data_IF_656594772444
#
_entry.id   IF_656594772444
#
_cell.length_a   1.000
_cell.length_b   1.000
_cell.length_c   1.000
_cell.angle_alpha   90.00
_cell.angle_beta   90.00
_cell.angle_gamma   90.00
#
_symmetry.space_group_name_H-M   'P 1'
#
loop_
_entity.id
_entity.type
_entity.pdbx_description
1 polymer ?
#
# COMPACT_ATOMS: atom_id res chain seq x y z
N UNK A 1 -44.32 -1.57 25.37
CA UNK A 1 -43.33 -0.33 24.90
C UNK A 1 -41.83 -0.96 25.80
N UNK A 2 -40.95 -1.15 24.80
CA UNK A 2 -39.62 -0.98 25.06
C UNK A 2 -38.64 -0.27 24.07
N UNK A 3 -37.43 -0.29 24.70
CA UNK A 3 -36.65 1.36 24.43
C UNK A 3 -36.36 1.41 22.96
N UNK A 4 -36.56 2.23 22.03
CA UNK A 4 -35.31 2.54 20.99
C UNK A 4 -34.24 2.74 21.28
N UNK A 5 -33.26 1.98 21.53
CA UNK A 5 -32.00 2.79 21.90
C UNK A 5 -31.72 3.33 20.10
N UNK A 6 -31.72 4.20 19.98
CA UNK A 6 -31.24 5.53 18.99
C UNK A 6 -29.59 4.89 19.21
N UNK A 7 -28.42 4.18 18.55
CA UNK A 7 -27.17 4.98 18.77
C UNK A 7 -26.95 4.83 17.38
N UNK A 8 -26.16 6.48 17.44
CA UNK A 8 -26.32 7.65 16.37
C UNK A 8 -25.01 6.56 15.68
N UNK A 9 -25.60 6.31 14.27
CA UNK A 9 -24.83 6.95 12.81
C UNK A 9 -24.00 7.04 12.65
N UNK A 10 -22.88 5.98 13.75
CA UNK A 10 -21.14 6.19 12.55
C UNK A 10 -21.50 4.90 11.80
N UNK A 11 -21.05 4.63 10.79
CA UNK A 11 -20.94 3.61 9.88
C UNK A 11 -20.00 2.97 10.54
N UNK A 12 -19.73 1.98 10.33
CA UNK A 12 -18.52 1.49 11.15
C UNK A 12 -17.48 1.46 9.50
N UNK A 13 -16.83 2.13 9.46
CA UNK A 13 -16.31 1.69 7.87
C UNK A 13 -15.78 0.39 7.85
N UNK A 14 -15.78 -0.08 6.96
CA UNK A 14 -14.35 -1.57 7.10
C UNK A 14 -13.31 -0.93 6.89
N UNK A 15 -12.51 -1.87 7.67
CA UNK A 15 -10.87 -1.67 7.99
C UNK A 15 -10.22 -1.14 7.22
N UNK A 16 -10.69 -1.69 5.77
CA UNK A 16 -10.05 -1.41 4.73
C UNK A 16 -10.13 0.17 3.77
N UNK A 17 -11.34 0.52 4.51
CA UNK A 17 -12.08 1.50 3.91
C UNK A 17 -11.09 2.89 4.52
N UNK A 18 -10.55 2.33 5.82
CA UNK A 18 -10.13 3.36 6.61
C UNK A 18 -8.66 3.38 6.18
N UNK A 19 -8.20 2.59 5.69
CA UNK A 19 -6.69 2.29 4.84
C UNK A 19 -6.66 3.39 3.96
N UNK A 20 -7.87 3.12 2.88
CA UNK A 20 -7.89 4.34 1.80
C UNK A 20 -8.25 5.45 2.18
N UNK A 21 -8.72 5.82 2.76
CA UNK A 21 -8.78 7.49 3.64
C UNK A 21 -8.00 7.67 3.91
N UNK A 22 -6.93 7.06 4.48
CA UNK A 22 -5.39 7.44 5.54
C UNK A 22 -4.79 7.34 4.54
N UNK A 23 -4.69 6.83 3.32
CA UNK A 23 -4.10 6.77 2.06
C UNK A 23 -3.96 8.17 1.26
N UNK A 24 -5.79 8.21 1.25
CA UNK A 24 -5.91 9.56 0.17
C UNK A 24 -5.69 10.86 1.10
N UNK A 25 -5.83 11.30 2.22
CA UNK A 25 -5.59 12.14 3.02
C UNK A 25 -4.33 12.49 3.35
N UNK A 26 -3.06 11.50 3.07
CA UNK A 26 -1.80 11.45 2.82
C UNK A 26 -1.74 11.65 1.17
N UNK A 27 -2.12 12.02 0.08
CA UNK A 27 -2.05 11.98 -1.14
C UNK A 27 -1.44 10.91 -2.00
N UNK A 28 -1.91 9.50 -1.72
CA UNK A 28 -2.02 8.98 -2.48
C UNK A 28 -3.07 8.19 -2.80
N UNK A 29 -3.18 8.83 -4.08
CA UNK A 29 -4.56 8.30 -4.72
C UNK A 29 -5.14 6.44 -4.69
N UNK A 30 -5.58 6.48 -4.39
CA UNK A 30 -6.71 5.00 -4.06
C UNK A 30 -8.00 4.78 -4.27
N UNK A 31 -8.54 3.80 -5.28
CA UNK A 31 -9.38 3.43 -5.55
C UNK A 31 -10.04 2.04 -4.85
N UNK A 32 -10.64 1.51 -4.50
CA UNK A 32 -11.40 0.27 -3.46
C UNK A 32 -12.02 -0.05 -4.93
N UNK A 33 -11.34 -1.78 -4.69
CA UNK A 33 -11.76 -3.05 -5.62
C UNK A 33 -12.58 -3.99 -5.51
N UNK A 34 -13.00 -4.34 -6.12
CA UNK A 34 -13.39 -6.14 -5.41
C UNK A 34 -12.12 -6.64 -4.69
N UNK A 35 -10.98 -7.04 -4.62
CA UNK A 35 -9.92 -7.45 -4.43
C UNK A 35 -9.72 -6.84 -3.39
N UNK A 36 -9.59 -5.27 -3.06
CA UNK A 36 -9.11 -4.46 -1.95
C UNK A 36 -8.83 -3.22 -2.57
N UNK A 37 -7.19 -2.75 -2.44
CA UNK A 37 -7.81 -1.65 -2.70
C UNK A 37 -6.36 -1.26 -3.78
N UNK A 38 -6.39 -0.47 -5.08
CA UNK A 38 -5.20 0.12 -5.70
C UNK A 38 -5.30 1.31 -5.62
N UNK A 39 -3.69 2.10 -6.28
CA UNK A 39 -3.76 3.45 -6.01
C UNK A 39 -2.86 2.95 -6.96
N UNK A 40 -2.24 4.38 -7.70
CA UNK A 40 -1.13 5.23 -7.97
C UNK A 40 -0.21 6.06 -7.16
N UNK A 41 1.24 6.47 -7.49
CA UNK A 41 2.02 7.18 -7.02
C UNK A 41 3.03 7.70 -7.82
N UNK A 42 3.22 8.97 -8.08
CA UNK A 42 4.77 9.17 -8.38
C UNK A 42 5.67 10.14 -7.24
N UNK A 43 6.94 9.17 -7.71
CA UNK A 43 7.77 9.61 -6.58
C UNK A 43 8.82 8.90 -7.13
N UNK A 44 9.99 10.20 -6.78
CA UNK A 44 11.62 9.86 -7.16
C UNK A 44 11.22 9.58 -8.61
N UNK A 45 10.74 10.99 -9.22
CA UNK A 45 10.15 10.31 -11.15
C UNK A 45 9.90 9.57 -11.70
N UNK A 46 9.22 8.42 -10.84
CA UNK A 46 8.69 7.38 -11.85
C UNK A 46 7.21 6.93 -10.99
N UNK A 47 6.38 6.67 -12.00
CA UNK A 47 5.17 6.53 -11.79
C UNK A 47 5.00 4.95 -11.23
N UNK A 48 4.12 4.36 -10.23
CA UNK A 48 4.14 2.81 -9.71
C UNK A 48 2.80 2.81 -9.38
N UNK A 49 1.95 1.68 -9.77
CA UNK A 49 1.13 1.10 -9.48
C UNK A 49 0.91 0.23 -8.34
N UNK A 50 0.49 0.62 -6.97
CA UNK A 50 0.42 -0.65 -6.30
C UNK A 50 -1.04 -1.24 -5.54
N UNK A 51 -1.10 -2.53 -5.20
CA UNK A 51 -2.39 -2.79 -4.51
C UNK A 51 -2.46 -3.59 -3.19
N UNK A 52 -3.32 -3.48 -2.37
CA UNK A 52 -3.36 -3.96 -1.34
C UNK A 52 -4.91 -5.07 -1.61
N UNK A 53 -4.21 -6.44 -1.06
CA UNK A 53 -5.17 -7.53 -0.81
C UNK A 53 -5.18 -8.20 0.05
N UNK A 54 -5.91 -9.30 -0.09
CA UNK A 54 -5.90 -10.47 0.99
C UNK A 54 -5.41 -11.76 0.34
N UNK A 55 -4.19 -12.00 0.80
CA UNK A 55 -3.70 -13.53 0.34
C UNK A 55 -4.17 -14.63 0.49
N UNK A 56 -3.81 -15.76 -0.82
CA UNK A 56 -4.57 -16.79 0.07
C UNK A 56 -4.62 -17.98 1.28
N UNK A 57 -3.40 -17.60 1.99
CA UNK A 57 -3.32 -18.08 3.38
C UNK A 57 -3.78 -16.93 4.58
N UNK A 58 -4.83 -16.01 4.20
CA UNK A 58 -5.50 -15.06 4.95
C UNK A 58 -5.01 -13.87 5.72
N UNK A 59 -3.18 -13.90 5.12
CA UNK A 59 -2.74 -12.79 5.53
C UNK A 59 -3.14 -11.39 4.50
N UNK A 60 -2.83 -9.96 4.54
CA UNK A 60 -2.79 -8.98 3.47
C UNK A 60 -1.85 -8.96 2.72
N UNK A 61 -1.32 -8.89 1.36
CA UNK A 61 -0.46 -8.58 0.43
C UNK A 61 -0.57 -7.76 -0.21
N UNK A 62 0.44 -7.01 -0.18
CA UNK A 62 0.66 -5.69 -1.05
C UNK A 62 1.49 -6.10 -2.62
N UNK A 63 1.14 -5.63 -3.86
CA UNK A 63 1.60 -5.70 -4.79
C UNK A 63 2.41 -4.02 -5.64
N UNK A 64 3.78 -3.92 -5.75
CA UNK A 64 4.25 -2.97 -6.32
C UNK A 64 4.39 -2.64 -7.31
N UNK A 65 4.22 -2.08 -8.81
CA UNK A 65 4.77 -2.22 -9.84
C UNK A 65 5.17 -1.06 -10.30
N UNK A 66 6.90 -1.01 -10.80
CA UNK A 66 7.01 0.39 -11.27
C UNK A 66 6.53 0.54 -12.90
N UNK A 67 6.06 2.10 -13.43
CA UNK A 67 5.08 2.00 -14.65
C UNK A 67 6.25 2.58 -15.51
N UNK A 68 6.49 2.45 -16.90
CA UNK A 68 5.98 1.24 -17.93
C UNK A 68 7.11 0.17 -17.92
N UNK A 69 6.40 -0.67 -16.47
CA UNK A 69 7.64 -2.05 -16.21
C UNK A 69 6.60 -2.84 -16.18
N UNK A 70 6.49 -4.31 -16.19
CA UNK A 70 6.65 -5.60 -15.69
C UNK A 70 6.72 -6.16 -14.65
N UNK A 71 8.02 -6.04 -13.53
CA UNK A 71 8.38 -6.48 -12.17
C UNK A 71 7.48 -6.18 -11.60
N UNK A 72 6.48 -7.14 -11.14
CA UNK A 72 5.51 -6.67 -9.73
C UNK A 72 6.15 -7.28 -8.43
N UNK A 73 6.69 -6.12 -7.52
CA UNK A 73 6.89 -6.76 -6.47
C UNK A 73 6.37 -7.11 -5.36
N UNK A 74 6.46 -8.08 -4.56
CA UNK A 74 5.01 -8.71 -3.39
C UNK A 74 6.00 -8.64 -2.01
N UNK A 75 5.12 -8.26 -0.90
CA UNK A 75 5.04 -7.95 0.10
C UNK A 75 3.90 -8.21 1.29
N UNK A 76 4.27 -8.95 2.08
CA UNK A 76 3.48 -9.62 3.16
C UNK A 76 3.26 -9.02 4.29
N UNK A 77 2.02 -8.22 4.94
CA UNK A 77 1.86 -8.10 6.08
C UNK A 77 0.72 -8.34 6.39
N UNK A 78 0.32 -8.84 8.13
CA UNK A 78 -1.08 -9.17 8.75
C UNK A 78 -1.98 -8.32 8.82
N UNK A 79 -1.55 -6.80 9.13
CA UNK A 79 -2.16 -5.42 9.68
C UNK A 79 -1.82 -4.93 8.17
N UNK A 80 -3.36 -3.88 7.88
CA UNK A 80 -3.35 -3.25 6.81
C UNK A 80 -3.16 -1.95 7.16
N UNK A 81 -2.69 -1.29 8.55
CA UNK A 81 -2.19 -0.01 8.98
C UNK A 81 -0.65 0.13 8.76
N UNK A 82 -0.24 -0.88 9.29
CA UNK A 82 1.59 -1.08 8.87
C UNK A 82 1.00 -1.24 7.32
N UNK A 83 0.40 -1.94 6.48
CA UNK A 83 0.69 -1.52 5.26
C UNK A 83 0.73 -0.08 4.76
N UNK A 84 -0.30 1.04 5.25
CA UNK A 84 -0.38 2.04 4.98
C UNK A 84 0.94 2.46 5.30
N UNK A 85 1.40 2.51 6.84
CA UNK A 85 2.19 3.21 7.25
C UNK A 85 3.59 3.10 6.26
N UNK A 86 3.95 1.64 5.95
CA UNK A 86 5.29 1.13 4.89
C UNK A 86 4.88 2.05 3.77
N UNK A 87 3.76 2.26 3.18
CA UNK A 87 3.54 2.71 1.66
C UNK A 87 4.10 4.71 2.16
N UNK A 88 3.73 4.73 2.69
CA UNK A 88 3.86 6.48 3.10
C UNK A 88 5.30 6.90 3.69
N UNK A 89 6.09 5.84 4.60
CA UNK A 89 7.27 5.72 5.16
C UNK A 89 8.09 5.53 4.08
N UNK A 90 8.10 4.65 2.81
CA UNK A 90 8.82 4.26 2.22
C UNK A 90 8.37 5.73 0.63
N UNK A 91 7.82 6.63 0.39
CA UNK A 91 7.58 8.16 -0.19
C UNK A 91 8.57 8.77 0.40
N UNK A 92 8.55 9.17 2.03
CA UNK A 92 9.02 9.76 2.49
C UNK A 92 10.78 9.81 2.68
N UNK A 93 11.09 8.38 2.90
CA UNK A 93 12.64 8.19 2.35
C UNK A 93 13.19 8.54 0.87
N UNK A 94 12.07 8.98 -0.29
CA UNK A 94 12.35 9.01 -1.67
C UNK A 94 12.34 10.63 -1.89
N UNK A 95 11.41 11.15 -1.05
CA UNK A 95 11.45 12.26 -1.38
C UNK A 95 12.59 13.38 -0.01
N UNK A 96 12.97 12.77 0.92
CA UNK A 96 13.97 12.86 2.03
C UNK A 96 15.68 12.75 1.06
N UNK A 97 15.68 11.79 0.07
CA UNK A 97 16.36 11.27 -0.55
C UNK A 97 17.53 10.19 0.26
N UNK A 98 17.22 9.66 0.93
CA UNK A 98 17.58 8.58 1.72
C UNK A 98 17.19 7.27 0.64
N UNK A 99 16.65 7.12 -0.36
CA UNK A 99 16.07 6.20 -1.56
C UNK A 99 16.63 6.93 -3.05
N UNK A 100 16.77 6.15 -4.13
CA UNK A 100 16.29 6.52 -5.45
C UNK A 100 15.53 5.88 -5.67
N UNK A 101 14.28 4.89 -5.17
CA UNK A 101 13.16 4.76 -5.39
C UNK A 101 12.34 4.07 -4.53
N UNK A 102 11.12 4.34 -4.63
CA UNK A 102 10.03 3.86 -3.77
C UNK A 102 10.24 2.24 -3.50
N UNK A 103 10.32 1.59 -4.64
CA UNK A 103 11.20 0.13 -4.09
C UNK A 103 12.28 -0.35 -3.63
N UNK A 104 13.32 0.55 -3.66
CA UNK A 104 14.44 0.44 -2.84
C UNK A 104 14.45 0.85 -1.56
N UNK A 105 13.25 2.02 -1.10
CA UNK A 105 12.65 2.18 -0.17
C UNK A 105 12.04 1.07 0.43
N UNK A 106 10.85 0.64 -0.13
CA UNK A 106 10.45 -0.93 0.39
C UNK A 106 10.68 -2.00 1.12
N UNK A 107 12.01 -2.28 -0.02
CA UNK A 107 12.93 -3.13 0.18
C UNK A 107 13.17 -3.11 1.38
N UNK A 108 14.14 -1.62 1.69
CA UNK A 108 14.80 -1.41 3.21
C UNK A 108 14.49 -1.25 4.31
N UNK A 109 12.68 -1.13 4.40
CA UNK A 109 11.83 -1.06 5.14
C UNK A 109 11.29 -2.41 5.78
N UNK A 110 11.28 -3.46 4.35
CA UNK A 110 10.62 -4.92 4.65
C UNK A 110 11.22 -5.98 4.17
N UNK A 111 11.94 -6.45 5.06
CA UNK A 111 12.47 -8.10 4.29
C UNK A 111 11.85 -9.40 3.65
N UNK A 112 10.41 -9.24 4.07
CA UNK A 112 9.60 -10.00 3.48
C UNK A 112 9.27 -9.65 1.71
N UNK A 113 9.49 -8.68 1.62
CA UNK A 113 9.58 -8.45 0.03
C UNK A 113 10.02 -9.44 -0.51
N UNK A 114 9.43 -10.47 -0.99
CA UNK A 114 9.76 -11.82 -2.21
C UNK A 114 10.71 -11.34 -3.19
N UNK A 115 11.45 -12.30 -3.55
CA UNK A 115 12.03 -11.86 -4.77
C UNK A 115 12.19 -13.09 -5.79
N UNK A 116 10.40 -13.07 -5.70
CA UNK A 116 10.73 -13.78 -7.50
C UNK A 116 10.72 -12.64 -8.45
N UNK A 117 12.07 -12.00 -8.69
CA UNK A 117 12.67 -11.22 -9.17
C UNK A 117 12.78 -11.48 -10.87
N UNK A 118 12.87 -9.79 -11.55
CA UNK A 118 14.09 -9.52 -12.21
C UNK A 118 14.91 -8.52 -11.49
N UNK A 119 16.03 -8.09 -11.68
CA UNK A 119 16.62 -7.39 -11.66
C UNK A 119 15.70 -6.01 -10.84
N UNK A 120 15.84 -5.21 -10.16
CA UNK A 120 15.63 -4.30 -9.91
C UNK A 120 16.29 -2.99 -10.65
N UNK A 121 15.18 -2.72 -11.31
CA UNK A 121 16.10 -1.88 -13.15
C UNK A 121 17.10 -0.91 -12.77
N UNK A 122 16.90 -0.42 -11.15
CA UNK A 122 17.48 0.52 -10.84
C UNK A 122 18.58 0.36 -10.07
N UNK A 123 19.23 -1.04 -9.72
CA UNK A 123 20.36 -1.23 -9.25
C UNK A 123 22.11 -0.80 -9.75
N UNK A 124 21.56 0.20 -10.79
CA UNK A 124 23.06 0.90 -11.27
C UNK A 124 23.08 1.80 -10.12
#
# INVERSE_FOLDING_TARGET
MLEMAIEKGAVVMAPIDEVKAFLMLHGIETERTFYGLRGELECGGRRYLYKIGRAHDGGNDVSVRALPGRPTWWFWREDLNGIARLLLDARARVEEGQARSWLEALRQLDSTMSWLWPDDPDAT
#
